data_IF_672037931660
#
_entry.id   IF_672037931660
#
_cell.length_a   1.000
_cell.length_b   1.000
_cell.length_c   1.000
_cell.angle_alpha   90.00
_cell.angle_beta   90.00
_cell.angle_gamma   90.00
#
_symmetry.space_group_name_H-M   'P 1'
#
loop_
_entity.id
_entity.type
_entity.pdbx_description
1 polymer ?
#
# COMPACT_ATOMS: atom_id res chain seq x y z
N UNK A 1 50.18 42.67 15.04
CA UNK A 1 49.27 43.66 14.89
C UNK A 1 48.23 43.73 13.85
N UNK A 2 47.11 43.69 13.56
CA UNK A 2 46.49 42.98 12.53
C UNK A 2 45.22 43.67 12.24
N UNK A 3 45.02 44.09 10.70
CA UNK A 3 44.58 44.89 10.67
C UNK A 3 43.25 44.39 10.09
N UNK A 4 42.00 45.91 10.54
CA UNK A 4 40.83 45.71 10.55
C UNK A 4 39.86 45.89 9.46
N UNK A 5 39.01 44.82 8.76
CA UNK A 5 38.61 44.72 7.53
C UNK A 5 36.78 45.47 7.49
N UNK A 6 36.51 46.80 7.48
CA UNK A 6 35.14 47.20 7.63
C UNK A 6 34.73 46.58 6.08
N UNK A 7 33.15 46.01 6.40
CA UNK A 7 32.06 45.96 5.42
C UNK A 7 30.87 46.77 5.09
N UNK A 8 30.60 47.48 4.52
CA UNK A 8 29.44 48.43 3.87
C UNK A 8 28.82 47.28 3.58
N UNK A 9 26.95 47.31 4.24
CA UNK A 9 26.26 46.44 3.45
C UNK A 9 25.21 47.64 2.56
N UNK A 10 24.92 47.80 2.22
CA UNK A 10 24.49 48.43 0.64
C UNK A 10 22.71 47.83 0.84
N UNK A 11 22.26 48.19 1.58
CA UNK A 11 20.70 48.03 1.63
C UNK A 11 19.53 48.88 0.85
N UNK A 12 19.18 48.55 -0.50
CA UNK A 12 18.60 49.29 -1.32
C UNK A 12 17.09 48.74 -1.25
N UNK A 13 16.13 49.49 -0.60
CA UNK A 13 14.87 49.32 -0.52
C UNK A 13 13.95 48.88 -1.87
N UNK A 14 13.24 48.18 -2.05
CA UNK A 14 12.73 47.84 -3.29
C UNK A 14 11.57 48.60 -3.92
N UNK A 15 11.68 49.37 -4.92
CA UNK A 15 10.73 50.65 -5.49
C UNK A 15 9.05 50.17 -5.52
N UNK A 16 8.43 50.49 -4.58
CA UNK A 16 7.35 50.50 -4.53
C UNK A 16 6.60 50.51 -5.75
N UNK A 17 6.59 51.00 -6.95
CA UNK A 17 6.40 51.51 -7.90
C UNK A 17 6.24 49.94 -8.65
N UNK A 18 6.85 49.25 -8.49
CA UNK A 18 7.10 47.56 -8.78
C UNK A 18 6.06 46.86 -8.58
N UNK A 19 6.22 47.11 -7.17
CA UNK A 19 4.93 46.37 -6.47
C UNK A 19 3.78 47.01 -6.79
N UNK A 20 3.59 47.92 -6.77
CA UNK A 20 1.72 47.85 -7.82
C UNK A 20 1.60 47.46 -9.29
N UNK A 21 2.73 48.33 -10.19
CA UNK A 21 2.99 47.31 -11.53
C UNK A 21 2.29 45.29 -11.43
N UNK A 22 3.24 44.82 -10.93
CA UNK A 22 3.43 43.42 -10.85
C UNK A 22 2.00 42.78 -10.34
N UNK A 23 1.08 43.97 -9.36
CA UNK A 23 0.36 43.00 -8.70
C UNK A 23 -1.02 43.46 -9.68
N UNK A 24 -0.83 44.46 -10.27
CA UNK A 24 -2.28 45.09 -11.19
C UNK A 24 -2.28 44.22 -12.42
N UNK A 25 -0.96 43.97 -13.18
CA UNK A 25 -0.69 42.77 -14.45
C UNK A 25 -1.45 41.24 -13.43
N UNK A 26 -0.85 40.60 -12.72
CA UNK A 26 -1.98 39.53 -12.23
C UNK A 26 -3.46 39.38 -11.62
N UNK A 27 -4.06 40.92 -11.36
CA UNK A 27 -5.12 40.86 -11.35
C UNK A 27 -6.36 40.90 -12.70
N UNK A 28 -5.44 41.66 -13.40
CA UNK A 28 -5.79 41.34 -14.97
C UNK A 28 -5.88 40.09 -15.56
N UNK A 29 -4.43 39.68 -15.29
CA UNK A 29 -4.64 37.96 -16.28
C UNK A 29 -5.51 37.31 -15.66
N UNK A 30 -5.53 37.18 -13.68
CA UNK A 30 -6.62 36.75 -13.55
C UNK A 30 -8.09 36.99 -13.38
N UNK A 31 -8.56 38.07 -13.90
CA UNK A 31 -9.95 38.42 -13.79
C UNK A 31 -10.56 38.14 -16.03
N UNK A 32 -8.73 37.88 -16.64
CA UNK A 32 -8.81 37.79 -18.11
C UNK A 32 -9.22 36.24 -18.17
N UNK A 33 -8.41 35.35 -17.21
CA UNK A 33 -8.67 33.66 -17.26
C UNK A 33 -9.76 33.46 -16.51
N UNK A 34 -10.37 33.80 -15.73
CA UNK A 34 -12.01 33.83 -14.97
C UNK A 34 -12.92 34.31 -15.84
N UNK A 35 -13.05 35.27 -16.84
CA UNK A 35 -13.87 35.43 -17.86
C UNK A 35 -14.19 35.03 -19.39
N UNK A 36 -12.89 34.53 -19.38
CA UNK A 36 -12.58 33.70 -20.63
C UNK A 36 -12.85 31.55 -20.52
N UNK A 37 -12.66 31.41 -18.97
CA UNK A 37 -13.36 29.88 -18.52
C UNK A 37 -15.16 30.08 -18.27
N UNK A 38 -15.53 31.13 -18.60
CA UNK A 38 -17.16 30.87 -18.72
C UNK A 38 -17.48 30.49 -20.34
N UNK A 39 -16.52 30.99 -20.93
CA UNK A 39 -16.67 30.14 -22.42
C UNK A 39 -16.48 29.22 -23.34
N UNK A 40 -15.46 27.99 -22.01
CA UNK A 40 -15.40 26.98 -22.62
C UNK A 40 -16.09 25.77 -21.86
N UNK A 41 -17.34 25.93 -21.34
CA UNK A 41 -18.00 25.07 -20.62
C UNK A 41 -19.17 25.58 -21.00
N UNK A 42 -20.00 25.10 -22.43
CA UNK A 42 -20.86 25.38 -22.80
C UNK A 42 -22.12 24.21 -21.28
N UNK A 43 -22.80 24.81 -21.32
CA UNK A 43 -24.11 24.39 -20.37
C UNK A 43 -24.11 23.11 -20.95
N UNK A 44 -24.07 22.24 -20.12
CA UNK A 44 -24.81 20.53 -20.86
C UNK A 44 -26.04 20.42 -20.12
N UNK A 45 -26.63 20.66 -21.48
CA UNK A 45 -28.26 20.00 -20.79
C UNK A 45 -28.05 18.79 -20.55
N UNK A 46 -28.84 18.29 -19.70
CA UNK A 46 -28.92 16.72 -19.33
C UNK A 46 -29.41 16.26 -20.84
N UNK A 47 -29.12 14.69 -20.85
CA UNK A 47 -29.34 14.24 -22.60
C UNK A 47 -30.53 13.40 -21.98
N UNK A 48 -31.59 13.16 -23.24
CA UNK A 48 -32.52 12.93 -23.31
C UNK A 48 -32.70 11.44 -23.19
N UNK A 49 -32.73 10.35 -22.01
CA UNK A 49 -33.46 8.90 -22.33
C UNK A 49 -34.23 9.00 -23.32
N UNK A 50 -33.78 8.75 -24.61
CA UNK A 50 -34.22 8.04 -25.98
C UNK A 50 -33.28 7.73 -27.35
N UNK A 51 -31.93 7.17 -26.91
CA UNK A 51 -31.35 6.28 -27.71
C UNK A 51 -30.60 5.19 -27.33
N UNK A 52 -30.99 4.40 -27.59
CA UNK A 52 -30.63 2.54 -27.51
C UNK A 52 -29.11 2.74 -28.64
N UNK A 53 -28.20 3.22 -28.09
CA UNK A 53 -27.09 2.49 -28.61
C UNK A 53 -26.51 1.08 -28.21
N UNK A 54 -26.76 0.54 -29.38
CA UNK A 54 -25.95 -0.80 -29.53
C UNK A 54 -24.93 -1.17 -28.79
N UNK A 55 -24.29 -2.22 -27.93
CA UNK A 55 -22.74 -2.02 -27.61
C UNK A 55 -22.27 -2.46 -28.95
N UNK A 56 -21.54 -1.92 -29.48
CA UNK A 56 -20.20 -2.03 -29.87
C UNK A 56 -19.22 -3.52 -29.18
N UNK A 57 -19.46 -4.65 -29.45
CA UNK A 57 -18.85 -5.56 -29.10
C UNK A 57 -17.43 -5.76 -29.38
N UNK A 58 -16.73 -4.81 -28.18
CA UNK A 58 -15.29 -4.82 -28.38
C UNK A 58 -14.86 -6.05 -27.85
N UNK A 59 -14.81 -7.04 -28.84
CA UNK A 59 -13.97 -8.34 -28.26
C UNK A 59 -12.86 -7.96 -27.86
N UNK A 60 -12.57 -8.24 -26.20
CA UNK A 60 -11.01 -8.29 -25.53
C UNK A 60 -10.49 -9.38 -26.89
N UNK A 61 -9.13 -9.55 -26.66
CA UNK A 61 -8.72 -10.89 -27.85
C UNK A 61 -8.67 -11.65 -26.54
N UNK A 62 -9.15 -12.72 -27.14
CA UNK A 62 -9.30 -14.09 -26.06
C UNK A 62 -7.71 -15.00 -25.97
N UNK A 63 -6.81 -14.55 -26.11
CA UNK A 63 -5.23 -15.14 -26.19
C UNK A 63 -5.25 -14.89 -24.88
N UNK A 64 -5.22 -14.61 -23.58
CA UNK A 64 -4.47 -15.12 -22.45
C UNK A 64 -3.52 -16.52 -22.50
N UNK A 65 -2.93 -16.89 -23.32
CA UNK A 65 -2.35 -18.20 -23.39
C UNK A 65 -0.99 -17.71 -23.40
N UNK A 66 -0.14 -18.07 -21.65
CA UNK A 66 1.06 -18.62 -22.19
C UNK A 66 1.22 -18.80 -20.41
N UNK A 67 1.23 -17.75 -19.40
CA UNK A 67 1.13 -18.31 -18.06
C UNK A 67 0.21 -18.89 -17.39
N UNK A 68 -1.43 -18.86 -17.96
CA UNK A 68 -2.33 -19.49 -17.51
C UNK A 68 -2.03 -21.10 -17.66
N UNK A 69 -2.09 -21.62 -18.95
CA UNK A 69 -1.42 -22.45 -19.52
C UNK A 69 -0.07 -22.94 -18.72
N UNK A 70 0.85 -22.63 -18.61
CA UNK A 70 2.15 -22.92 -17.76
C UNK A 70 1.70 -23.35 -16.42
N UNK A 71 0.72 -22.56 -16.01
CA UNK A 71 0.33 -22.84 -14.47
C UNK A 71 -0.25 -23.62 -14.62
N UNK A 72 -1.62 -24.65 -15.26
CA UNK A 72 -1.96 -25.76 -15.46
C UNK A 72 -1.38 -26.87 -15.85
N UNK A 73 -0.22 -26.62 -16.25
CA UNK A 73 0.57 -27.62 -17.02
C UNK A 73 1.42 -27.90 -16.08
N UNK A 74 1.94 -26.82 -14.98
CA UNK A 74 2.96 -26.79 -13.67
C UNK A 74 1.82 -27.63 -12.49
N UNK A 75 0.40 -27.05 -12.40
CA UNK A 75 -0.36 -27.95 -11.83
C UNK A 75 -0.67 -29.65 -11.84
N UNK A 76 -0.62 -29.83 -13.33
CA UNK A 76 -0.82 -31.33 -13.81
C UNK A 76 -0.10 -32.02 -13.92
N UNK A 77 1.65 -31.56 -13.72
CA UNK A 77 2.61 -32.44 -13.71
C UNK A 77 3.63 -32.01 -12.08
N UNK A 78 3.65 -31.06 -11.30
CA UNK A 78 4.11 -31.29 -10.15
C UNK A 78 3.11 -31.72 -9.06
N UNK A 79 3.65 -32.04 -7.94
CA UNK A 79 3.05 -32.19 -6.84
C UNK A 79 2.66 -31.15 -6.31
N UNK A 80 2.13 -30.56 -5.59
CA UNK A 80 0.56 -29.67 -5.13
C UNK A 80 2.31 -29.17 -4.03
N UNK A 81 3.06 -29.39 -3.41
CA UNK A 81 4.59 -29.11 -2.66
C UNK A 81 5.41 -28.72 -3.93
N UNK A 82 6.00 -29.30 -4.66
CA UNK A 82 6.75 -28.60 -5.61
C UNK A 82 6.07 -27.47 -6.28
N UNK A 83 4.78 -27.90 -6.47
CA UNK A 83 4.16 -26.36 -7.42
C UNK A 83 4.22 -25.47 -6.62
N UNK A 84 4.21 -25.48 -4.85
CA UNK A 84 4.06 -24.14 -4.12
C UNK A 84 5.84 -23.46 -3.48
N UNK A 85 6.34 -24.64 -3.81
CA UNK A 85 7.42 -24.26 -3.55
C UNK A 85 7.95 -23.65 -5.16
N UNK A 86 7.90 -23.77 -6.38
CA UNK A 86 8.28 -23.33 -7.44
C UNK A 86 7.47 -21.90 -7.53
N UNK A 87 6.45 -21.60 -6.97
CA UNK A 87 5.42 -20.13 -6.62
C UNK A 87 6.63 -19.40 -5.99
N UNK A 88 7.00 -19.90 -4.49
CA UNK A 88 7.67 -18.99 -4.06
C UNK A 88 9.10 -18.29 -3.93
N UNK A 89 9.45 -18.79 -5.55
CA UNK A 89 10.88 -18.78 -5.90
C UNK A 89 10.87 -17.64 -6.19
N UNK A 90 11.88 -16.35 -5.68
CA UNK A 90 12.09 -15.18 -6.17
C UNK A 90 12.81 -14.79 -7.19
N UNK A 91 12.40 -14.89 -8.58
CA UNK A 91 13.52 -14.51 -9.60
C UNK A 91 12.75 -13.41 -10.08
N UNK A 92 13.09 -12.21 -9.73
CA UNK A 92 12.86 -10.80 -10.14
C UNK A 92 13.26 -10.64 -11.63
N UNK A 93 14.42 -11.14 -11.89
CA UNK A 93 15.01 -11.15 -13.68
C UNK A 93 13.70 -11.48 -14.63
N UNK A 94 13.10 -12.58 -14.22
CA UNK A 94 12.01 -13.31 -14.91
C UNK A 94 10.54 -12.51 -15.15
N UNK A 95 10.36 -11.33 -14.10
CA UNK A 95 9.14 -10.96 -14.19
C UNK A 95 8.83 -10.03 -15.63
N UNK A 96 9.81 -9.51 -16.10
CA UNK A 96 9.55 -8.88 -17.53
C UNK A 96 8.83 -8.03 -17.10
N UNK A 97 8.75 -7.22 -16.73
CA UNK A 97 7.59 -6.14 -16.12
C UNK A 97 7.06 -5.28 -17.10
N UNK A 98 8.46 -4.60 -17.34
CA UNK A 98 8.41 -3.62 -18.84
C UNK A 98 7.89 -4.66 -19.97
N UNK A 99 8.68 -5.73 -20.45
CA UNK A 99 7.74 -6.29 -22.08
C UNK A 99 6.50 -6.72 -21.51
N UNK A 100 6.13 -7.11 -20.73
CA UNK A 100 3.94 -6.91 -20.52
C UNK A 100 3.70 -5.92 -20.96
N UNK A 101 4.13 -4.63 -20.27
CA UNK A 101 3.46 -3.63 -20.53
C UNK A 101 3.58 -3.40 -21.97
N UNK A 102 4.61 -3.40 -22.51
CA UNK A 102 4.98 -2.79 -23.81
C UNK A 102 3.86 -3.70 -24.82
N UNK A 103 3.75 -5.06 -24.22
CA UNK A 103 2.77 -6.03 -24.85
C UNK A 103 1.31 -5.72 -24.49
N UNK A 104 1.14 -5.40 -23.83
CA UNK A 104 -0.64 -4.61 -22.96
C UNK A 104 -0.61 -3.21 -24.25
N UNK A 105 0.04 -2.54 -23.67
CA UNK A 105 -0.43 -1.41 -24.50
C UNK A 105 -0.19 -1.03 -26.11
N UNK A 106 0.47 -1.84 -26.83
CA UNK A 106 0.72 -2.22 -28.10
C UNK A 106 1.91 -1.31 -28.86
N UNK A 107 2.70 -1.19 -27.57
CA UNK A 107 3.95 -0.42 -27.75
C UNK A 107 5.29 -0.78 -27.88
N UNK A 108 6.37 -0.26 -28.01
CA UNK A 108 7.93 -0.43 -27.49
C UNK A 108 8.56 -0.47 -26.39
N UNK A 109 8.91 -1.24 -26.12
CA UNK A 109 9.95 -1.67 -24.48
C UNK A 109 10.79 -0.79 -24.27
N UNK A 110 11.27 0.20 -25.41
CA UNK A 110 11.76 2.05 -25.54
C UNK A 110 10.37 3.11 -24.80
N UNK A 111 9.42 2.86 -25.49
CA UNK A 111 8.65 3.61 -25.64
C UNK A 111 7.69 3.39 -23.82
N UNK A 112 7.90 2.40 -23.32
CA UNK A 112 7.41 1.89 -21.76
C UNK A 112 8.38 2.35 -21.09
N UNK A 113 9.82 1.91 -21.29
CA UNK A 113 10.77 2.64 -20.09
C UNK A 113 10.75 3.96 -20.10
N UNK A 114 10.81 4.80 -21.27
CA UNK A 114 10.89 6.17 -21.45
C UNK A 114 9.59 6.82 -20.63
N UNK A 115 8.43 5.94 -20.67
CA UNK A 115 7.43 6.25 -20.04
C UNK A 115 7.73 6.48 -18.49
N UNK A 116 8.08 5.41 -17.68
CA UNK A 116 8.59 5.03 -16.35
C UNK A 116 9.74 5.85 -15.84
N UNK A 117 10.38 6.17 -16.91
CA UNK A 117 11.31 7.32 -16.64
C UNK A 117 11.05 8.68 -16.19
N UNK A 118 10.06 8.98 -17.53
CA UNK A 118 9.56 10.81 -17.47
C UNK A 118 8.39 10.56 -16.40
N UNK A 119 7.80 9.47 -15.72
CA UNK A 119 6.84 9.48 -14.95
C UNK A 119 7.63 9.54 -13.75
N UNK A 120 8.56 9.04 -13.63
CA UNK A 120 8.87 8.46 -12.38
C UNK A 120 10.57 8.15 -11.70
N UNK A 121 11.12 8.59 -12.78
CA UNK A 121 12.66 8.27 -13.24
C UNK A 121 12.79 7.05 -12.69
N UNK A 122 12.37 6.06 -13.19
CA UNK A 122 12.69 4.35 -13.11
C UNK A 122 13.86 4.03 -14.80
N UNK A 123 14.94 4.03 -14.66
CA UNK A 123 15.69 3.61 -15.31
C UNK A 123 15.92 2.14 -16.05
N UNK A 124 15.61 1.64 -15.53
CA UNK A 124 15.45 0.04 -15.02
C UNK A 124 14.16 -0.34 -14.14
N UNK A 125 13.60 -1.99 -14.80
CA UNK A 125 13.06 -2.98 -13.64
C UNK A 125 13.28 -3.14 -12.27
N UNK A 126 14.70 -3.29 -12.32
CA UNK A 126 15.24 -3.30 -11.16
C UNK A 126 15.21 -2.08 -9.75
N UNK A 127 14.76 -1.02 -10.30
CA UNK A 127 14.73 0.24 -9.48
C UNK A 127 13.39 0.22 -9.03
N UNK A 128 11.91 -0.68 -9.48
CA UNK A 128 10.92 -0.47 -8.68
C UNK A 128 10.95 -1.63 -7.23
N UNK A 129 12.20 -2.14 -7.13
CA UNK A 129 12.46 -3.07 -6.15
C UNK A 129 13.98 -2.56 -5.14
N UNK A 130 14.71 -1.40 -5.34
CA UNK A 130 15.60 -0.90 -5.42
C UNK A 130 15.69 -0.57 -3.58
N UNK A 131 14.77 -0.02 -3.05
CA UNK A 131 14.67 0.03 -1.38
C UNK A 131 14.47 -0.74 -0.65
N UNK A 132 14.07 -2.01 -1.07
CA UNK A 132 13.80 -2.96 -0.47
C UNK A 132 15.12 -4.05 0.15
N UNK A 133 14.63 -4.28 1.12
CA UNK A 133 15.99 -5.03 1.72
C UNK A 133 16.29 -6.25 0.98
N UNK A 134 17.43 -6.74 0.81
CA UNK A 134 17.86 -8.10 0.44
C UNK A 134 16.84 -9.04 0.71
N UNK A 135 16.66 -10.38 0.04
CA UNK A 135 15.50 -11.04 0.07
C UNK A 135 16.66 -12.15 0.83
N UNK A 136 15.74 -12.73 1.58
CA UNK A 136 16.57 -13.79 2.89
C UNK A 136 16.61 -15.10 1.95
N UNK A 137 17.83 -15.53 2.13
CA UNK A 137 18.43 -16.95 1.58
C UNK A 137 17.35 -18.42 1.55
N UNK A 138 16.37 -17.67 2.99
CA UNK A 138 15.46 -18.83 2.77
C UNK A 138 14.13 -18.75 2.43
N UNK A 139 14.02 -17.29 2.02
CA UNK A 139 12.53 -16.74 1.30
C UNK A 139 11.77 -17.76 0.92
N UNK A 140 11.51 -18.51 -0.25
CA UNK A 140 10.62 -19.25 -0.90
C UNK A 140 10.54 -20.43 -0.16
N UNK A 141 11.11 -21.10 0.72
CA UNK A 141 10.88 -22.25 1.67
C UNK A 141 10.10 -22.16 2.78
N UNK A 142 10.55 -20.55 3.42
CA UNK A 142 9.79 -20.21 4.60
C UNK A 142 8.20 -19.64 4.31
N UNK A 143 8.18 -18.67 3.34
CA UNK A 143 6.75 -18.30 2.39
C UNK A 143 6.42 -19.36 2.62
N UNK A 144 6.61 -20.03 1.51
CA UNK A 144 6.03 -21.60 1.62
C UNK A 144 5.15 -22.09 3.05
N UNK A 145 5.89 -22.24 3.77
CA UNK A 145 5.89 -23.06 5.07
C UNK A 145 5.36 -21.76 5.72
N UNK A 146 4.70 -20.87 5.94
CA UNK A 146 3.61 -19.46 6.53
C UNK A 146 2.25 -19.74 5.76
N UNK A 147 2.19 -19.75 4.45
CA UNK A 147 1.25 -20.10 3.08
C UNK A 147 0.41 -21.25 3.55
N UNK A 148 0.45 -22.64 3.98
CA UNK A 148 0.07 -23.58 4.27
C UNK A 148 0.30 -23.58 5.69
N UNK A 149 0.17 -23.10 6.60
CA UNK A 149 0.50 -22.87 8.04
C UNK A 149 1.02 -23.71 8.79
N UNK A 150 2.34 -24.23 8.53
CA UNK A 150 3.16 -25.26 8.98
C UNK A 150 3.90 -24.17 9.89
N UNK A 151 4.30 -22.89 9.31
CA UNK A 151 5.37 -22.10 10.38
C UNK A 151 4.28 -20.83 10.29
N UNK A 152 3.34 -21.12 11.92
CA UNK A 152 2.82 -19.76 12.43
C UNK A 152 3.77 -18.51 13.78
N UNK A 153 4.90 -19.03 13.86
CA UNK A 153 5.71 -18.15 14.53
C UNK A 153 6.10 -16.88 13.55
N UNK A 154 5.03 -16.16 13.06
CA UNK A 154 5.08 -15.15 11.69
C UNK A 154 6.16 -14.04 12.76
N UNK A 155 5.86 -13.57 13.71
CA UNK A 155 6.93 -12.92 14.43
C UNK A 155 8.34 -12.72 14.71
N UNK A 156 8.70 -14.16 13.94
CA UNK A 156 10.56 -14.33 14.19
C UNK A 156 10.56 -13.89 12.53
N UNK A 157 9.61 -13.59 11.75
CA UNK A 157 10.30 -13.10 10.26
C UNK A 157 11.02 -11.29 10.21
N UNK A 158 12.02 -11.64 9.86
CA UNK A 158 12.73 -10.05 9.17
C UNK A 158 11.92 -9.27 8.32
N UNK A 159 12.82 -8.09 8.12
CA UNK A 159 12.46 -7.57 7.16
C UNK A 159 12.67 -8.44 5.58
N UNK A 160 13.44 -9.02 5.47
CA UNK A 160 13.74 -9.79 4.15
C UNK A 160 13.37 -10.88 3.87
N UNK A 161 11.55 -10.66 4.56
CA UNK A 161 10.44 -11.66 4.17
C UNK A 161 9.55 -10.72 4.32
N UNK A 162 8.97 -10.03 5.36
CA UNK A 162 8.03 -9.11 5.07
C UNK A 162 7.82 -7.86 4.21
N UNK A 163 8.89 -7.45 3.72
CA UNK A 163 8.91 -6.61 2.84
C UNK A 163 9.24 -6.66 1.33
N UNK A 164 9.02 -8.13 1.31
CA UNK A 164 9.31 -8.57 0.18
C UNK A 164 7.86 -8.82 -0.83
N UNK A 165 7.70 -7.96 -1.70
CA UNK A 165 6.00 -8.32 -2.16
C UNK A 165 5.61 -9.55 -2.62
N UNK A 166 6.76 -10.58 -3.23
CA UNK A 166 6.76 -12.08 -3.13
C UNK A 166 5.79 -12.46 -2.16
N UNK A 167 5.84 -11.86 -0.72
CA UNK A 167 5.37 -12.49 0.36
C UNK A 167 3.37 -12.79 0.63
N UNK A 168 3.40 -11.87 -0.09
CA UNK A 168 1.35 -11.75 0.12
C UNK A 168 1.22 -11.70 -1.57
N UNK A 169 1.52 -12.78 -1.84
CA UNK A 169 1.29 -13.88 -2.77
C UNK A 169 -0.86 -14.04 -2.80
N UNK A 170 -1.46 -13.58 -3.77
CA UNK A 170 -2.72 -13.92 -3.67
C UNK A 170 -3.20 -15.53 -4.45
N UNK A 171 -3.75 -16.23 -3.33
CA UNK A 171 -4.24 -17.14 -3.63
C UNK A 171 -5.88 -17.55 -3.80
N UNK A 172 -5.80 -17.90 -4.99
CA UNK A 172 -7.55 -17.87 -5.18
C UNK A 172 -8.17 -19.06 -4.53
N UNK A 173 -8.72 -18.34 -3.54
CA UNK A 173 -9.31 -20.10 -2.85
C UNK A 173 -10.03 -20.74 -3.96
N UNK A 174 -11.21 -20.34 -4.63
CA UNK A 174 -11.82 -21.68 -5.56
C UNK A 174 -10.91 -22.25 -6.12
N UNK A 175 -10.34 -21.58 -7.34
CA UNK A 175 -9.22 -22.09 -8.03
C UNK A 175 -7.49 -22.84 -7.49
N UNK A 176 -7.48 -22.59 -6.41
CA UNK A 176 -6.32 -22.53 -5.90
C UNK A 176 -4.97 -21.92 -6.67
N UNK A 177 -5.34 -20.76 -7.78
CA UNK A 177 -4.48 -20.36 -8.57
C UNK A 177 -3.89 -19.60 -7.88
N UNK A 178 -2.14 -19.07 -7.72
CA UNK A 178 -1.89 -18.11 -7.36
C UNK A 178 -1.61 -17.04 -8.52
N UNK A 179 -2.09 -15.52 -8.30
CA UNK A 179 -2.29 -15.09 -9.22
C UNK A 179 -1.21 -13.57 -8.70
N UNK A 180 0.36 -13.97 -8.84
CA UNK A 180 1.53 -13.12 -9.04
C UNK A 180 0.70 -11.99 -9.93
N UNK A 181 0.64 -11.95 -11.17
CA UNK A 181 0.04 -11.02 -12.12
C UNK A 181 -0.86 -10.01 -11.32
N UNK A 182 -1.88 -10.19 -10.56
CA UNK A 182 -2.30 -9.08 -9.96
C UNK A 182 -1.63 -8.66 -9.12
N UNK A 183 -1.26 -8.94 -8.19
CA UNK A 183 0.35 -8.09 -7.58
C UNK A 183 0.90 -7.19 -8.34
N UNK A 184 1.56 -7.34 -9.26
CA UNK A 184 2.40 -6.51 -10.19
C UNK A 184 1.67 -6.06 -11.73
N UNK A 185 0.15 -6.01 -11.36
CA UNK A 185 -0.71 -5.51 -12.05
C UNK A 185 -0.01 -3.54 -12.86
N UNK A 186 -0.02 -2.90 -11.71
CA UNK A 186 0.10 -1.75 -11.99
C UNK A 186 1.33 -1.80 -12.97
N UNK A 187 2.70 -2.27 -12.86
CA UNK A 187 3.66 -1.96 -14.04
C UNK A 187 3.42 -3.04 -15.71
N UNK A 188 3.02 -4.08 -15.29
CA UNK A 188 2.59 -5.23 -16.34
C UNK A 188 1.35 -4.38 -17.40
N UNK A 189 0.35 -3.56 -16.51
CA UNK A 189 -0.65 -3.39 -17.29
C UNK A 189 -1.14 -2.11 -16.96
N UNK A 190 0.04 -0.98 -16.77
CA UNK A 190 -0.28 0.52 -16.59
C UNK A 190 -1.55 0.87 -17.26
N UNK A 191 -2.56 1.62 -16.10
CA UNK A 191 -3.62 2.18 -16.08
C UNK A 191 -3.45 3.93 -16.20
N UNK A 192 -3.39 4.40 -17.56
CA UNK A 192 -2.99 5.50 -17.21
C UNK A 192 -3.80 6.89 -16.35
N UNK A 193 -4.71 6.81 -16.66
CA UNK A 193 -5.78 7.31 -15.65
C UNK A 193 -6.32 6.53 -14.43
N UNK A 194 -6.09 5.42 -13.95
CA UNK A 194 -6.31 4.86 -12.93
C UNK A 194 -5.12 4.83 -11.56
N UNK A 195 -5.09 5.71 -10.80
CA UNK A 195 -4.03 6.12 -9.53
C UNK A 195 -4.95 5.48 -8.90
N UNK A 196 -4.69 4.04 -8.10
CA UNK A 196 -4.82 3.16 -7.09
C UNK A 196 -5.54 4.46 -5.27
N UNK A 197 -6.61 4.22 -5.41
CA UNK A 197 -7.20 4.94 -4.73
C UNK A 197 -7.21 4.05 -3.02
N UNK A 198 -6.57 4.49 -2.24
CA UNK A 198 -6.18 3.96 -0.99
C UNK A 198 -6.51 2.91 -0.81
N UNK A 199 -5.26 1.68 -0.53
CA UNK A 199 -5.24 0.60 -0.29
C UNK A 199 -4.30 0.33 0.67
N UNK A 200 -4.77 -0.28 2.30
CA UNK A 200 -3.98 -0.90 3.66
C UNK A 200 -3.84 -2.14 2.92
N UNK A 201 -3.28 -3.28 3.69
CA UNK A 201 -3.51 -4.84 3.75
C UNK A 201 -3.05 -4.90 4.67
N UNK A 202 -3.75 -6.13 5.74
CA UNK A 202 -2.67 -6.90 6.78
C UNK A 202 -2.80 -8.03 6.69
N UNK A 203 -1.50 -8.67 7.13
CA UNK A 203 -1.22 -9.72 6.87
C UNK A 203 -0.63 -10.79 7.89
N UNK A 204 -1.30 -12.03 8.90
CA UNK A 204 -2.55 -12.41 8.79
C UNK A 204 -3.07 -11.61 9.10
N UNK A 205 -4.54 -11.48 8.28
CA UNK A 205 -5.78 -10.03 9.39
C UNK A 205 -6.37 -10.85 10.16
N UNK A 206 -6.54 -12.42 10.33
CA UNK A 206 -7.27 -13.11 11.02
C UNK A 206 -6.35 -14.04 11.87
N UNK A 207 -6.64 -14.06 13.53
CA UNK A 207 -5.39 -15.03 14.13
C UNK A 207 -6.64 -15.57 15.24
N UNK A 208 -6.02 -16.42 15.91
CA UNK A 208 -6.65 -17.42 16.99
C UNK A 208 -5.85 -17.90 18.12
N UNK A 209 -6.42 -17.56 18.85
CA UNK A 209 -5.22 -17.69 20.26
C UNK A 209 -6.46 -18.14 21.74
N UNK A 210 -5.79 -19.01 22.08
CA UNK A 210 -6.64 -19.46 23.48
C UNK A 210 -6.19 -19.32 24.78
N UNK A 211 -6.47 -18.39 26.08
CA UNK A 211 -6.22 -17.84 26.61
C UNK A 211 -7.16 -18.47 28.27
N UNK A 212 -6.43 -18.60 29.41
CA UNK A 212 -7.08 -19.35 30.63
C UNK A 212 -6.96 -18.37 31.72
N UNK A 213 -8.02 -18.07 32.34
CA UNK A 213 -8.02 -17.03 33.15
C UNK A 213 -7.41 -17.52 34.60
N UNK A 214 -6.80 -18.56 35.27
CA UNK A 214 -6.11 -18.96 35.92
C UNK A 214 -4.62 -19.47 35.58
N UNK A 215 -4.41 -18.99 34.33
CA UNK A 215 -3.59 -19.81 34.10
C UNK A 215 -2.91 -18.91 32.89
N UNK A 216 -2.65 -19.04 31.79
CA UNK A 216 -1.95 -18.68 30.24
C UNK A 216 -2.99 -17.04 30.55
N UNK A 217 -2.93 -15.90 31.04
CA UNK A 217 -3.86 -15.06 31.17
C UNK A 217 -3.52 -13.85 30.08
N UNK A 218 -2.74 -14.19 28.97
CA UNK A 218 -1.61 -12.79 28.26
C UNK A 218 -1.86 -13.95 26.83
N UNK A 219 -1.79 -12.89 25.33
CA UNK A 219 -1.28 -13.61 24.42
C UNK A 219 -0.99 -12.46 23.67
N UNK A 220 -0.10 -12.91 22.15
CA UNK A 220 0.63 -12.00 21.39
C UNK A 220 0.09 -12.34 20.16
N UNK A 221 -0.42 -11.02 19.19
CA UNK A 221 -0.58 -11.15 17.64
C UNK A 221 0.38 -10.46 17.02
N UNK A 222 1.21 -10.70 15.44
CA UNK A 222 2.02 -10.21 14.82
C UNK A 222 1.15 -9.86 13.57
N UNK A 223 1.16 -8.90 13.95
CA UNK A 223 0.48 -8.23 11.74
C UNK A 223 1.56 -8.15 11.05
N UNK A 224 1.85 -8.00 9.67
CA UNK A 224 2.73 -7.19 8.57
C UNK A 224 1.24 -6.04 8.15
N UNK A 225 1.48 -5.09 8.00
CA UNK A 225 0.34 -4.06 7.78
C UNK A 225 1.09 -3.54 6.65
N UNK A 226 0.73 -3.38 5.40
CA UNK A 226 1.10 -3.02 4.10
C UNK A 226 0.33 -1.50 3.70
N UNK A 227 1.05 -0.76 2.60
CA UNK A 227 0.39 -0.47 1.74
C UNK A 227 0.04 -0.98 0.66
N UNK A 228 -1.48 -0.94 0.23
CA UNK A 228 -1.51 -1.47 -1.20
C UNK A 228 -0.76 -1.76 -2.05
N UNK A 229 -1.26 -2.51 -3.33
CA UNK A 229 -0.45 -2.27 -4.50
C UNK A 229 -0.87 -1.39 -5.35
N UNK A 230 -0.03 -0.23 -6.14
CA UNK A 230 -0.57 0.65 -7.01
C UNK A 230 -0.51 2.15 -5.88
N UNK A 231 0.03 2.14 -4.92
CA UNK A 231 -0.21 3.45 -3.57
C UNK A 231 0.78 4.10 -3.90
N UNK A 232 0.84 5.97 -4.55
CA UNK A 232 1.71 6.77 -4.45
C UNK A 232 1.54 7.51 -3.34
N UNK A 233 0.77 7.38 -2.55
CA UNK A 233 0.18 8.50 -1.05
C UNK A 233 1.14 7.66 0.12
N UNK A 234 1.92 8.48 0.69
CA UNK A 234 2.49 8.42 2.06
C UNK A 234 0.50 8.18 2.70
N UNK A 235 0.82 7.12 3.41
CA UNK A 235 -0.90 6.77 4.46
C UNK A 235 -0.38 6.71 5.63
N UNK A 236 -0.44 7.37 6.31
CA UNK A 236 -0.63 8.10 7.95
C UNK A 236 -1.63 6.70 8.77
N UNK A 237 -1.40 6.08 9.54
CA UNK A 237 -1.95 4.86 9.90
C UNK A 237 -1.73 4.74 11.71
N UNK A 238 -2.73 5.24 12.14
CA UNK A 238 -3.01 4.71 14.01
C UNK A 238 -3.80 3.19 13.66
N UNK A 239 -3.63 2.58 14.63
CA UNK A 239 -4.14 1.48 15.13
C UNK A 239 -4.99 1.32 16.32
N UNK A 240 -6.55 0.94 16.75
CA UNK A 240 -6.90 1.26 17.54
C UNK A 240 -7.72 -0.25 17.69
N UNK A 241 -8.08 -0.52 19.07
CA UNK A 241 -9.30 -2.01 18.97
C UNK A 241 -10.43 -1.13 18.93
N UNK A 242 -11.45 -2.10 19.06
CA UNK A 242 -12.69 -1.70 19.26
C UNK A 242 -13.38 -1.70 20.75
N UNK A 243 -14.06 -0.54 20.66
CA UNK A 243 -14.29 -0.16 22.62
C UNK A 243 -14.69 -1.32 23.59
N UNK A 244 -15.29 -2.50 22.87
CA UNK A 244 -16.23 -3.24 23.79
C UNK A 244 -15.62 -4.40 24.29
N UNK A 245 -14.38 -4.51 23.51
CA UNK A 245 -13.13 -5.11 24.21
C UNK A 245 -12.24 -4.68 25.03
N UNK A 246 -12.26 -3.57 25.23
CA UNK A 246 -11.62 -2.97 26.26
C UNK A 246 -12.50 -3.04 27.57
N UNK A 247 -13.60 -3.47 27.63
CA UNK A 247 -14.06 -3.91 28.97
C UNK A 247 -13.68 -5.08 29.30
N UNK A 248 -13.11 -5.95 28.95
CA UNK A 248 -12.33 -7.58 28.66
C UNK A 248 -10.98 -7.44 28.69
N UNK A 249 -9.95 -7.01 28.10
CA UNK A 249 -8.87 -6.87 27.67
C UNK A 249 -8.44 -5.75 27.65
N UNK A 250 -6.71 -5.31 28.54
CA UNK A 250 -5.52 -4.79 28.16
C UNK A 250 -4.94 -4.80 26.95
N UNK A 251 -5.12 -4.15 25.88
CA UNK A 251 -4.50 -3.99 24.88
C UNK A 251 -3.58 -3.19 23.89
N UNK A 252 -1.91 -3.16 23.93
CA UNK A 252 -1.38 -2.68 24.05
C UNK A 252 -0.96 -2.51 21.94
N UNK A 253 -0.98 -2.13 21.28
CA UNK A 253 -0.63 -2.02 19.74
C UNK A 253 0.81 -1.57 19.73
N UNK A 254 1.74 -1.77 18.63
CA UNK A 254 3.25 -1.16 18.51
C UNK A 254 3.74 -1.44 17.65
N UNK A 255 4.20 -0.59 16.71
CA UNK A 255 4.81 -0.84 15.81
C UNK A 255 6.86 -1.46 16.00
N UNK A 256 7.08 -2.50 15.58
CA UNK A 256 8.49 -2.80 16.26
C UNK A 256 9.57 -2.30 15.88
N UNK A 257 9.21 -1.44 15.34
CA UNK A 257 10.59 -0.42 15.20
C UNK A 257 10.29 1.46 16.05
N UNK A 258 9.25 1.59 16.52
CA UNK A 258 8.84 3.04 17.08
C UNK A 258 8.15 2.46 18.29
N UNK A 259 7.70 1.56 18.45
CA UNK A 259 7.02 0.65 19.86
C UNK A 259 5.38 1.74 19.66
N UNK A 260 4.84 2.41 18.66
CA UNK A 260 3.75 3.13 18.51
C UNK A 260 2.77 2.57 17.65
N UNK A 261 1.38 2.86 18.27
CA UNK A 261 0.43 2.41 17.25
C UNK A 261 0.16 2.97 16.35
N UNK A 262 0.74 3.99 15.75
CA UNK A 262 0.83 4.74 14.87
C UNK A 262 1.95 4.98 13.95
N UNK A 263 2.02 5.06 13.04
CA UNK A 263 3.06 4.94 12.04
C UNK A 263 2.86 5.38 10.24
N UNK A 264 3.66 5.51 9.28
CA UNK A 264 3.47 5.77 7.80
C UNK A 264 3.76 4.52 7.39
N UNK A 265 3.00 4.82 6.31
CA UNK A 265 3.21 3.49 5.19
C UNK A 265 3.32 4.31 4.23
N UNK A 266 5.18 4.14 3.47
CA UNK A 266 5.10 4.42 1.77
C UNK A 266 4.78 3.84 1.12
N UNK A 267 4.31 4.47 -0.47
CA UNK A 267 3.92 4.28 -1.54
C UNK A 267 4.84 3.04 -2.24
N UNK A 268 3.34 2.27 -2.56
CA UNK A 268 4.56 0.72 -3.52
C UNK A 268 4.43 1.78 -4.99
N UNK A 269 3.90 2.29 -5.77
CA UNK A 269 4.18 2.83 -6.83
C UNK A 269 4.92 4.19 -7.18
N UNK A 270 5.39 4.76 -7.60
CA UNK A 270 6.18 3.72 -8.89
C UNK A 270 7.15 2.71 -8.72
N UNK A 271 7.90 3.09 -7.36
CA UNK A 271 8.62 2.06 -6.60
C UNK A 271 8.24 1.88 -4.80
N UNK A 272 8.19 0.31 -4.73
CA UNK A 272 8.07 -0.18 -3.72
C UNK A 272 9.21 0.46 -2.21
N UNK A 273 8.82 1.83 -1.98
CA UNK A 273 9.74 2.89 -0.80
C UNK A 273 9.63 1.36 0.68
N UNK A 274 10.85 1.75 1.02
CA UNK A 274 11.72 1.16 2.22
C UNK A 274 10.24 1.04 3.29
N UNK A 275 9.34 2.19 3.70
CA UNK A 275 8.66 2.07 4.56
C UNK A 275 7.19 1.13 3.96
N UNK A 276 6.76 0.80 2.91
CA UNK A 276 5.74 0.07 2.67
C UNK A 276 5.00 -1.19 3.32
N UNK A 277 5.75 -1.45 4.07
CA UNK A 277 5.24 -2.43 4.82
C UNK A 277 5.71 -2.54 6.06
N UNK A 278 5.03 -2.61 7.40
CA UNK A 278 5.44 -2.65 8.69
C UNK A 278 5.44 -3.46 9.42
N UNK A 279 5.64 -4.11 10.76
CA UNK A 279 5.38 -5.15 11.65
C UNK A 279 4.99 -4.64 13.02
N UNK A 280 3.80 -5.26 13.32
CA UNK A 280 3.00 -4.49 14.30
C UNK A 280 2.62 -5.61 15.62
N UNK A 281 3.19 -5.48 16.45
CA UNK A 281 2.92 -6.62 17.64
C UNK A 281 1.60 -6.17 18.66
N UNK A 282 1.04 -6.82 18.51
CA UNK A 282 -0.44 -6.48 19.48
C UNK A 282 -0.34 -7.93 20.74
N UNK A 283 -0.13 -6.79 21.50
CA UNK A 283 -0.09 -7.70 23.23
C UNK A 283 -1.83 -7.27 23.89
N UNK A 284 -2.07 -8.75 24.26
CA UNK A 284 -3.29 -8.14 25.56
C UNK A 284 -3.32 -9.36 26.58
N UNK A 285 -4.01 -8.68 27.18
CA UNK A 285 -3.60 -9.05 28.57
C UNK A 285 -5.43 -9.11 29.32
N UNK A 286 -6.29 -10.71 29.81
CA UNK A 286 -7.29 -10.83 30.55
C UNK A 286 -7.48 -9.86 31.42
N UNK A 287 -8.48 -9.04 31.78
CA UNK A 287 -8.56 -8.29 32.85
C UNK A 287 -9.54 -9.31 33.96
N UNK A 288 -9.13 -8.94 35.00
CA UNK A 288 -9.66 -9.75 36.15
C UNK A 288 -11.83 -9.63 35.96
N UNK A 289 -12.69 -10.79 36.02
CA UNK A 289 -14.08 -10.94 35.77
C UNK A 289 -14.68 -11.04 34.64
N UNK A 290 -13.27 -10.94 33.57
CA UNK A 290 -13.86 -11.47 31.95
C UNK A 290 -14.36 -12.95 32.21
N UNK A 291 -15.65 -13.07 31.61
CA UNK A 291 -16.38 -14.17 31.46
C UNK A 291 -15.86 -14.98 30.65
N UNK A 292 -15.72 -16.30 30.90
CA UNK A 292 -15.32 -17.57 29.82
C UNK A 292 -16.53 -17.35 28.96
N UNK A 293 -15.54 -17.97 27.30
CA UNK A 293 -15.83 -17.70 26.29
C UNK A 293 -15.49 -17.16 25.09
N UNK A 294 -16.10 -17.34 24.18
CA UNK A 294 -15.31 -16.79 22.39
C UNK A 294 -15.33 -15.45 22.35
N UNK A 295 -14.28 -14.47 22.13
CA UNK A 295 -14.27 -13.32 21.75
C UNK A 295 -13.79 -12.74 20.07
N UNK A 296 -13.98 -11.75 20.24
CA UNK A 296 -13.14 -11.10 19.14
C UNK A 296 -13.07 -9.91 19.01
N UNK A 297 -11.57 -9.74 18.91
CA UNK A 297 -11.16 -8.68 19.11
C UNK A 297 -10.99 -8.10 17.54
N UNK A 298 -11.23 -6.52 17.37
CA UNK A 298 -11.33 -5.88 16.38
C UNK A 298 -10.59 -4.69 16.44
N UNK A 299 -9.23 -4.46 15.66
CA UNK A 299 -8.14 -3.95 15.69
C UNK A 299 -8.53 -2.81 14.04
N UNK A 300 -8.70 -1.68 14.00
CA UNK A 300 -9.28 -1.13 13.19
C UNK A 300 -8.31 0.38 12.70
N UNK A 301 -8.00 0.74 12.01
CA UNK A 301 -7.40 1.62 11.51
C UNK A 301 -8.10 3.02 11.91
N UNK A 302 -7.65 4.06 12.22
CA UNK A 302 -7.97 5.32 12.54
C UNK A 302 -6.69 5.95 11.92
N UNK A 303 -7.38 7.67 11.43
CA UNK A 303 -6.60 9.00 11.71
C UNK A 303 -5.43 8.95 12.39
N UNK A 304 -4.17 9.23 11.97
CA UNK A 304 -2.93 9.47 13.23
C UNK A 304 -3.41 10.94 14.14
N UNK A 305 -2.60 10.78 15.42
CA UNK A 305 -3.04 12.29 15.85
C UNK A 305 -2.81 13.62 15.31
N UNK A 306 -3.50 13.85 15.47
CA UNK A 306 -3.79 15.65 14.93
C UNK A 306 -2.33 16.25 14.32
N UNK A 307 -1.51 15.97 15.47
CA UNK A 307 -0.07 16.47 15.65
C UNK A 307 0.69 16.12 14.48
N UNK A 308 0.07 14.87 14.32
CA UNK A 308 1.99 14.07 13.30
C UNK A 308 0.73 13.94 11.59
N UNK A 309 -0.86 13.95 11.57
CA UNK A 309 -1.19 14.55 10.76
C UNK A 309 -1.02 15.13 9.88
N UNK A 310 -0.65 16.72 10.83
CA UNK A 310 -0.06 18.15 10.33
C UNK A 310 1.15 17.83 9.78
N UNK A 311 2.08 17.29 10.68
CA UNK A 311 3.73 17.06 9.93
C UNK A 311 3.60 16.25 8.37
N UNK A 312 3.43 15.01 8.96
CA UNK A 312 3.09 14.73 7.48
C UNK A 312 2.25 15.41 6.41
N UNK A 313 1.68 15.69 6.50
CA UNK A 313 0.41 16.53 5.09
C UNK A 313 1.76 17.67 4.77
N UNK A 314 2.49 18.54 5.72
CA UNK A 314 3.76 19.59 5.72
C UNK A 314 5.06 18.91 5.22
N UNK A 315 5.04 17.67 5.03
CA UNK A 315 6.66 16.74 4.78
C UNK A 315 6.14 16.53 3.33
N UNK A 316 4.92 16.04 2.53
CA UNK A 316 4.32 14.97 1.80
C UNK A 316 3.77 15.83 1.22
N UNK A 317 3.73 17.07 0.65
CA UNK A 317 2.25 17.88 0.01
C UNK A 317 2.08 17.44 -1.36
N UNK A 318 0.58 16.73 -0.50
CA UNK A 318 -0.40 16.53 -1.89
C UNK A 318 0.35 14.72 -2.34
N UNK A 319 0.73 14.34 -1.52
CA UNK A 319 1.05 12.95 -1.66
C UNK A 319 0.76 12.22 -0.03
N UNK A 320 -0.02 12.94 1.09
CA UNK A 320 0.06 12.34 2.19
C UNK A 320 -1.67 12.00 2.08
N UNK A 321 -1.91 10.98 2.73
CA UNK A 321 -3.35 10.74 3.20
C UNK A 321 -3.31 10.08 4.89
N UNK A 322 -4.69 11.06 5.20
CA UNK A 322 -4.66 10.01 6.90
C UNK A 322 -5.57 9.03 5.99
N UNK A 323 -5.46 7.50 6.64
CA UNK A 323 -6.11 6.38 6.88
C UNK A 323 -7.54 6.81 7.72
N UNK A 324 -8.67 6.81 7.04
CA UNK A 324 -9.54 6.50 8.16
C UNK A 324 -11.15 7.31 7.21
N UNK A 325 -11.19 7.48 5.78
CA UNK A 325 -12.00 7.75 5.31
C UNK A 325 -13.39 6.43 5.00
N UNK A 326 -13.04 5.29 4.71
CA UNK A 326 -14.02 4.37 4.39
C UNK A 326 -13.65 3.47 5.57
N UNK A 327 -14.51 3.16 6.33
CA UNK A 327 -14.73 1.85 7.15
C UNK A 327 -15.22 0.64 6.72
N UNK A 328 -14.80 -0.43 6.11
CA UNK A 328 -15.66 -1.51 5.91
C UNK A 328 -16.31 -1.70 7.46
N UNK A 329 -17.72 -2.39 6.83
CA UNK A 329 -18.48 -2.56 8.09
C UNK A 329 -17.89 -3.86 9.09
N UNK A 330 -16.57 -4.13 8.70
CA UNK A 330 -15.61 -5.20 9.18
C UNK A 330 -14.70 -5.13 9.76
N UNK A 331 -13.96 -5.33 10.56
CA UNK A 331 -12.75 -5.41 11.56
C UNK A 331 -11.75 -5.40 10.55
N UNK A 332 -10.47 -4.42 10.51
CA UNK A 332 -9.33 -4.62 9.90
C UNK A 332 -8.50 -5.90 10.24
N UNK A 333 -8.43 -5.93 11.23
CA UNK A 333 -7.74 -7.19 11.90
C UNK A 333 -8.75 -8.01 12.97
N UNK A 334 -8.76 -9.23 12.72
CA UNK A 334 -9.32 -9.86 14.00
C UNK A 334 -8.87 -11.09 14.50
N UNK A 335 -8.91 -11.18 16.07
CA UNK A 335 -8.30 -11.70 16.70
C UNK A 335 -9.16 -12.49 17.45
N UNK A 336 -9.41 -13.75 17.20
CA UNK A 336 -10.32 -14.56 18.07
C UNK A 336 -10.09 -15.17 18.79
N UNK A 337 -10.12 -14.92 20.13
CA UNK A 337 -9.38 -15.30 21.45
C UNK A 337 -10.13 -16.11 22.25
N UNK A 338 -10.38 -17.42 22.74
CA UNK A 338 -11.06 -18.25 23.40
C UNK A 338 -10.40 -18.27 25.03
N UNK A 339 -11.67 -17.67 25.92
CA UNK A 339 -11.19 -17.32 27.30
C UNK A 339 -12.04 -18.70 27.84
N UNK A 340 -10.99 -19.37 28.44
CA UNK A 340 -11.64 -20.55 29.36
C UNK A 340 -11.15 -20.57 31.14
N UNK A 341 -11.94 -20.87 31.82
CA UNK A 341 -11.96 -21.13 33.34
C UNK A 341 -10.94 -21.40 33.89
#
# INVERSE_FOLDING_TARGET
MTVAKESTKSSSAPNPVLKFVVGGVIVVLAAYLFLNASTLFPATTPPSTDTALSPAEATLPETFDDHSANLQVLKSTLSKEKFLKKLFEVDRSTYHLYDKAAQFLGVSNEEVTQFFYNCCDLTKESDIFSELPPISDHFSATAYDVSIGKLNQIGLLDEGFYKQPEFYTFIDQETGVVNREFSFRPWTRPELNQWGDNGMQAYPADQFDSVEITGRDTFTAVVFVTAGWNIQNYVGVNLVPNHDVTNYFDIAISEEKTGKSYFLLGPTFPRFSREWATKVVIDGKVKPGTPAGRYVIGINPVAPPSQLNQKWSEEYPGLYAPHGFIRPTDNYISLVIDVTA
#
